data_IF_651879782308
#
_entry.id   IF_651879782308
#
_cell.length_a   1.000
_cell.length_b   1.000
_cell.length_c   1.000
_cell.angle_alpha   90.00
_cell.angle_beta   90.00
_cell.angle_gamma   90.00
#
_symmetry.space_group_name_H-M   'P 1'
#
loop_
_entity.id
_entity.type
_entity.pdbx_description
1 polymer ?
#
# COMPACT_ATOMS: atom_id res chain seq x y z
N UNK A 1 2.68 -12.32 -13.15
CA UNK A 1 2.47 -13.34 -12.19
C UNK A 1 1.02 -12.66 -11.47
N UNK A 2 -0.11 -13.19 -11.75
CA UNK A 2 -1.63 -12.77 -11.14
C UNK A 2 -1.41 -12.96 -9.73
N UNK A 3 -1.84 -11.59 -9.28
CA UNK A 3 -2.20 -11.93 -7.70
C UNK A 3 -3.55 -12.40 -7.79
N UNK A 4 -3.76 -13.53 -6.94
CA UNK A 4 -4.85 -13.99 -6.78
C UNK A 4 -5.80 -13.80 -5.71
N UNK A 5 -7.01 -13.14 -6.13
CA UNK A 5 -7.91 -12.97 -5.21
C UNK A 5 -8.09 -13.86 -3.90
N UNK A 6 -7.90 -14.84 -4.82
CA UNK A 6 -8.16 -16.45 -4.06
C UNK A 6 -7.05 -16.30 -2.47
N UNK A 7 -6.05 -15.77 -2.70
CA UNK A 7 -4.74 -15.61 -1.90
C UNK A 7 -5.06 -14.58 -0.67
N UNK A 8 -5.70 -13.28 -1.29
CA UNK A 8 -6.82 -12.49 -0.05
C UNK A 8 -7.44 -12.87 0.45
N UNK A 9 -8.78 -13.67 0.17
CA UNK A 9 -9.49 -14.48 0.88
C UNK A 9 -9.50 -15.62 1.23
N UNK A 10 -7.63 -16.07 1.21
CA UNK A 10 -7.27 -16.62 2.46
C UNK A 10 -7.04 -16.32 3.15
N UNK A 11 -6.11 -15.39 3.09
CA UNK A 11 -5.42 -14.64 4.30
C UNK A 11 -6.41 -13.98 5.65
N UNK A 12 -7.64 -13.37 4.61
CA UNK A 12 -8.70 -12.91 5.55
C UNK A 12 -9.46 -14.21 5.90
N UNK A 13 -9.90 -14.72 5.73
CA UNK A 13 -10.68 -16.39 5.98
C UNK A 13 -9.52 -16.99 6.97
N UNK A 14 -8.38 -16.77 7.00
CA UNK A 14 -7.10 -17.54 8.35
C UNK A 14 -7.31 -16.80 9.56
N UNK A 15 -7.81 -15.16 9.45
CA UNK A 15 -8.02 -14.39 10.21
C UNK A 15 -6.54 -14.02 11.10
N UNK A 16 -5.44 -14.09 9.90
CA UNK A 16 -4.61 -13.71 9.95
C UNK A 16 -4.16 -11.93 10.32
N UNK A 17 -5.03 -11.36 10.11
CA UNK A 17 -4.90 -9.51 10.66
C UNK A 17 -4.80 -9.71 12.04
N UNK A 18 -5.79 -10.33 12.69
CA UNK A 18 -5.86 -9.81 14.41
C UNK A 18 -4.10 -10.37 15.00
N UNK A 19 -4.13 -11.41 14.49
CA UNK A 19 -1.74 -11.87 14.88
C UNK A 19 -1.38 -10.94 14.77
N UNK A 20 -1.13 -10.36 13.35
CA UNK A 20 -0.53 -9.52 12.97
C UNK A 20 -0.58 -7.90 13.43
N UNK A 21 -1.57 -7.70 14.34
CA UNK A 21 -2.02 -6.28 14.70
C UNK A 21 -1.31 -6.41 16.12
N UNK A 22 -1.51 -7.71 17.06
CA UNK A 22 -1.05 -7.84 18.54
C UNK A 22 0.76 -8.08 17.79
N UNK A 23 1.40 -8.79 16.37
CA UNK A 23 2.69 -8.27 16.93
C UNK A 23 3.33 -6.77 16.98
N UNK A 24 2.18 -5.95 16.12
CA UNK A 24 2.54 -4.28 16.41
C UNK A 24 3.24 -3.75 17.78
N UNK A 25 2.96 -4.93 18.84
CA UNK A 25 2.66 -4.49 20.10
C UNK A 25 4.25 -4.93 20.81
N UNK A 26 5.12 -5.15 19.54
CA UNK A 26 6.62 -6.03 20.00
C UNK A 26 7.65 -4.57 19.61
N UNK A 27 7.90 -4.62 20.77
CA UNK A 27 9.29 -3.45 20.54
C UNK A 27 10.25 -3.92 20.14
N UNK A 28 10.53 -4.44 18.99
CA UNK A 28 11.81 -5.31 18.05
C UNK A 28 11.53 -4.32 16.61
N UNK A 29 12.48 -3.41 16.45
CA UNK A 29 12.23 -2.57 15.11
C UNK A 29 12.26 -4.00 13.99
N UNK A 30 12.98 -5.07 13.90
CA UNK A 30 12.86 -6.15 12.75
C UNK A 30 11.99 -7.13 12.60
N UNK A 31 11.23 -7.24 14.12
CA UNK A 31 9.77 -7.78 14.32
C UNK A 31 8.94 -6.27 12.98
N UNK A 32 8.70 -5.40 13.82
CA UNK A 32 7.73 -3.97 13.33
C UNK A 32 8.12 -3.95 11.89
N UNK A 33 9.22 -3.79 11.56
CA UNK A 33 9.48 -4.15 9.77
C UNK A 33 8.59 -4.72 9.10
N UNK A 34 8.94 -6.58 9.91
CA UNK A 34 8.41 -7.91 8.90
C UNK A 34 6.89 -7.22 8.89
N UNK A 35 6.27 -7.23 9.89
CA UNK A 35 4.57 -7.61 10.23
C UNK A 35 4.10 -5.92 9.51
N UNK A 36 4.84 -5.16 9.53
CA UNK A 36 4.42 -3.78 8.87
C UNK A 36 4.30 -3.99 7.24
N UNK A 37 5.88 -4.72 6.80
CA UNK A 37 5.65 -5.54 5.29
C UNK A 37 4.79 -6.45 4.66
N UNK A 38 4.32 -7.08 5.91
CA UNK A 38 3.16 -7.97 5.93
C UNK A 38 1.79 -7.97 5.41
N UNK A 39 1.51 -6.41 6.43
CA UNK A 39 0.33 -5.78 6.08
C UNK A 39 0.31 -4.90 4.98
N UNK A 40 0.90 -4.27 4.80
CA UNK A 40 1.49 -3.38 3.29
C UNK A 40 1.25 -4.34 2.10
N UNK A 41 1.82 -5.84 2.14
CA UNK A 41 1.55 -6.78 1.13
C UNK A 41 0.03 -7.28 0.84
N UNK A 42 -1.05 -7.34 2.06
CA UNK A 42 -2.06 -7.83 2.46
C UNK A 42 -2.87 -6.82 1.74
N UNK A 43 -2.68 -5.46 1.86
CA UNK A 43 -3.52 -4.62 1.62
C UNK A 43 -3.12 -4.01 0.22
N UNK A 44 -1.63 -3.78 -0.42
CA UNK A 44 -1.81 -3.91 -2.27
C UNK A 44 -2.16 -5.05 -2.76
N UNK A 45 -2.59 -6.50 -2.06
CA UNK A 45 -3.41 -7.79 -2.90
C UNK A 45 -5.12 -6.90 -2.55
N UNK A 46 -5.80 -6.90 -1.59
CA UNK A 46 -7.17 -6.03 -1.47
C UNK A 46 -7.09 -5.15 -2.25
N UNK A 47 -6.20 -4.26 -2.20
CA UNK A 47 -6.18 -3.13 -3.40
C UNK A 47 -6.70 -3.12 -5.39
N UNK A 48 -6.91 -4.84 -5.39
CA UNK A 48 -7.38 -5.20 -6.73
C UNK A 48 -8.78 -5.02 -6.72
N UNK A 49 -9.86 -4.92 -5.46
CA UNK A 49 -10.97 -5.15 -5.39
C UNK A 49 -11.41 -3.70 -4.19
N UNK A 50 -12.15 -2.32 -4.19
CA UNK A 50 -12.84 -2.18 -3.62
C UNK A 50 -13.50 -2.18 -2.32
N UNK A 51 -14.33 -3.71 -3.04
CA UNK A 51 -14.77 -4.32 -1.51
C UNK A 51 -14.04 -5.02 -0.45
N UNK A 52 -12.82 -5.40 -1.25
CA UNK A 52 -11.45 -5.94 -0.27
C UNK A 52 -10.93 -5.12 0.55
N UNK A 53 -10.38 -4.42 -0.09
CA UNK A 53 -9.73 -3.38 0.32
C UNK A 53 -9.82 -2.70 1.70
N UNK A 54 -11.56 -2.36 1.28
CA UNK A 54 -12.55 -1.77 2.78
C UNK A 54 -12.66 -2.84 4.14
N UNK A 55 -12.80 -3.94 3.22
CA UNK A 55 -12.66 -5.01 4.31
C UNK A 55 -12.00 -5.18 4.95
N UNK A 56 -10.03 -5.09 4.85
CA UNK A 56 -9.35 -5.09 5.06
C UNK A 56 -8.94 -4.06 5.82
N UNK A 57 -9.35 -2.93 5.51
CA UNK A 57 -9.11 -1.90 6.45
C UNK A 57 -9.63 -1.95 7.73
N UNK A 58 -11.06 -1.69 6.89
CA UNK A 58 -11.84 -1.97 8.65
C UNK A 58 -11.74 -3.30 9.47
N UNK A 59 -10.88 -4.46 9.29
CA UNK A 59 -10.57 -5.25 9.76
C UNK A 59 -9.73 -4.84 10.90
N UNK A 60 -8.49 -4.30 10.31
CA UNK A 60 -7.31 -3.52 10.78
C UNK A 60 -8.02 -2.88 11.78
N UNK A 61 -9.08 -2.14 11.61
CA UNK A 61 -9.46 -1.23 12.60
C UNK A 61 -10.28 -1.62 13.89
N UNK A 62 -10.61 -2.71 13.63
CA UNK A 62 -11.73 -3.17 14.70
C UNK A 62 -10.65 -4.24 15.67
N UNK A 63 -9.31 -4.85 14.93
CA UNK A 63 -8.35 -5.44 16.05
C UNK A 63 -7.41 -4.20 16.74
N UNK A 64 -7.60 -2.97 16.57
CA UNK A 64 -7.04 -1.50 17.31
C UNK A 64 -5.28 -1.80 16.12
N UNK A 65 -5.48 -2.43 14.76
CA UNK A 65 -4.20 -1.99 14.51
C UNK A 65 -3.67 -0.92 14.15
N UNK A 66 -4.69 0.04 13.61
CA UNK A 66 -4.79 1.89 13.50
C UNK A 66 -3.69 2.38 14.14
N UNK A 67 -5.04 2.44 15.78
CA UNK A 67 -4.22 2.50 16.68
C UNK A 67 -3.01 2.65 16.49
N UNK A 68 -2.42 1.57 16.53
CA UNK A 68 -0.90 1.31 17.07
C UNK A 68 -0.09 1.31 15.47
N UNK A 69 -0.75 1.24 14.27
CA UNK A 69 0.20 1.64 13.44
C UNK A 69 0.85 3.82 13.60
N UNK A 70 -0.29 4.01 14.15
CA UNK A 70 -0.38 6.06 14.56
C UNK A 70 0.89 5.77 15.65
N UNK A 71 0.76 5.16 16.32
CA UNK A 71 2.19 5.30 17.60
C UNK A 71 3.37 4.96 16.69
N UNK A 72 3.45 4.05 15.99
CA UNK A 72 4.09 3.68 15.23
C UNK A 72 5.49 5.18 14.47
N UNK A 73 4.63 6.35 14.16
CA UNK A 73 4.82 6.83 13.58
C UNK A 73 5.91 8.11 14.53
N UNK A 74 5.49 8.08 16.00
CA UNK A 74 6.34 8.72 17.00
C UNK A 74 7.63 7.66 17.54
N UNK A 75 7.96 6.48 16.65
CA UNK A 75 8.68 5.44 17.08
C UNK A 75 10.42 6.40 16.67
N UNK A 76 11.18 5.51 17.47
CA UNK A 76 12.76 6.44 17.50
C UNK A 76 13.18 5.85 16.24
N UNK A 77 12.99 5.02 15.41
CA UNK A 77 13.60 4.30 14.18
C UNK A 77 12.87 5.18 13.38
N UNK A 78 13.69 5.58 12.53
CA UNK A 78 13.45 6.52 11.21
C UNK A 78 12.69 5.78 10.16
N UNK A 79 13.15 4.68 9.95
CA UNK A 79 12.65 3.71 9.22
C UNK A 79 11.35 3.15 9.31
N UNK A 80 11.19 2.36 10.45
CA UNK A 80 9.75 2.03 11.55
C UNK A 80 8.55 3.25 11.27
N UNK A 81 9.05 4.54 11.59
CA UNK A 81 7.99 5.77 11.06
C UNK A 81 8.17 5.48 9.88
N UNK A 82 8.63 6.08 8.87
CA UNK A 82 8.27 5.96 7.06
C UNK A 82 7.40 5.08 7.12
N UNK A 83 7.34 3.67 7.05
CA UNK A 83 7.07 2.51 7.05
C UNK A 83 5.44 2.79 7.62
N UNK A 84 5.06 3.51 8.89
CA UNK A 84 4.26 3.56 9.00
C UNK A 84 3.29 4.88 8.73
N UNK A 85 4.12 5.87 8.14
CA UNK A 85 3.49 7.13 8.05
C UNK A 85 3.14 6.60 6.22
N UNK A 86 3.92 5.89 5.28
CA UNK A 86 3.32 5.54 4.11
C UNK A 86 2.63 4.30 4.01
N UNK A 87 1.92 3.23 5.00
CA UNK A 87 0.97 2.37 5.28
C UNK A 87 -0.10 3.46 5.33
N UNK A 88 -0.21 4.77 6.47
CA UNK A 88 -1.49 5.14 7.06
C UNK A 88 -1.77 6.02 5.17
N UNK A 89 -1.08 7.16 5.25
CA UNK A 89 -0.76 8.06 3.90
C UNK A 89 -1.66 7.11 3.08
N UNK A 90 -1.43 5.81 2.35
CA UNK A 90 -1.79 4.86 1.18
C UNK A 90 -3.41 4.29 1.20
N UNK A 91 -3.07 3.88 1.86
CA UNK A 91 -4.62 3.20 2.66
C UNK A 91 -5.90 3.78 3.58
N UNK A 92 -5.45 4.30 4.27
CA UNK A 92 -6.11 4.87 5.71
C UNK A 92 -6.77 6.44 5.10
N UNK A 93 -6.27 7.16 4.62
CA UNK A 93 -6.10 8.31 4.02
C UNK A 93 -7.51 8.46 2.93
N UNK A 94 -8.67 9.52 3.11
CA UNK A 94 -10.19 9.59 2.44
C UNK A 94 -9.72 9.87 0.83
N UNK A 95 -8.25 9.75 0.28
CA UNK A 95 -8.28 9.73 -1.49
C UNK A 95 -7.95 8.78 -1.70
N UNK A 96 -9.03 7.43 -1.02
CA UNK A 96 -8.98 6.10 -1.94
C UNK A 96 -9.93 5.98 -2.87
N UNK A 97 -10.27 7.15 -3.68
CA UNK A 97 -10.81 7.62 -5.13
C UNK A 97 -9.68 7.38 -6.44
N UNK A 98 -8.08 7.24 -5.72
CA UNK A 98 -7.09 6.81 -7.23
C UNK A 98 -6.19 5.69 -6.67
N UNK A 99 -7.07 4.73 -6.71
CA UNK A 99 -6.55 3.60 -6.98
C UNK A 99 -5.74 3.51 -7.96
N UNK A 100 -4.11 3.53 -8.13
CA UNK A 100 -3.56 3.22 -9.29
C UNK A 100 -3.85 2.17 -10.37
N UNK A 101 -4.51 1.94 -11.26
CA UNK A 101 -4.71 1.34 -12.74
C UNK A 101 -3.51 0.62 -12.95
N UNK A 102 -2.38 1.03 -12.10
CA UNK A 102 -0.95 0.35 -13.54
C UNK A 102 0.27 0.43 -11.85
N UNK A 103 0.08 -0.78 -11.26
CA UNK A 103 1.24 -1.54 -10.69
C UNK A 103 1.40 -2.76 -11.76
N UNK A 104 2.10 -1.91 -12.91
CA UNK A 104 2.85 -2.93 -14.15
C UNK A 104 4.52 -2.50 -13.71
N UNK A 105 4.97 -3.52 -13.24
CA UNK A 105 6.38 -3.86 -13.80
C UNK A 105 6.79 -3.15 -14.87
N UNK A 106 7.75 -2.37 -14.76
CA UNK A 106 8.52 -2.16 -15.79
C UNK A 106 8.89 -0.36 -15.63
N UNK A 107 10.61 -0.73 -15.35
CA UNK A 107 11.59 0.05 -16.05
C UNK A 107 11.66 1.76 -16.28
N UNK A 108 12.41 2.19 -14.63
CA UNK A 108 12.71 3.68 -15.02
C UNK A 108 13.96 3.78 -15.96
N UNK A 109 13.36 4.58 -17.31
CA UNK A 109 13.98 4.96 -18.21
C UNK A 109 14.19 6.71 -18.29
N UNK A 110 15.07 7.06 -17.59
CA UNK A 110 15.46 8.62 -17.71
C UNK A 110 16.40 8.64 -18.85
N UNK A 111 15.38 9.24 -19.94
CA UNK A 111 16.41 9.89 -21.18
C UNK A 111 15.08 11.18 -21.59
N UNK A 112 15.65 12.55 -21.01
CA UNK A 112 15.43 13.76 -21.56
C UNK A 112 15.77 14.08 -22.81
N UNK A 113 14.74 14.55 -23.84
CA UNK A 113 15.04 15.70 -24.77
C UNK A 113 13.52 16.64 -24.79
N UNK A 114 13.96 17.60 -24.39
CA UNK A 114 12.69 18.62 -24.48
C UNK A 114 12.67 19.28 -26.37
N UNK A 115 11.69 19.48 -27.17
CA UNK A 115 11.61 21.03 -27.67
C UNK A 115 9.95 20.46 -28.42
N UNK A 116 8.85 21.32 -28.00
CA UNK A 116 8.44 22.39 -28.20
C UNK A 116 8.15 22.41 -29.49
N UNK A 117 6.73 22.97 -29.52
CA UNK A 117 5.60 23.00 -30.67
C UNK A 117 6.29 24.20 -32.00
N UNK A 118 5.70 23.82 -32.95
CA UNK A 118 4.93 25.07 -34.03
C UNK A 118 3.83 24.00 -34.93
N UNK A 119 2.90 24.44 -34.78
CA UNK A 119 1.97 24.43 -36.22
C UNK A 119 2.97 24.89 -37.55
N UNK A 120 2.13 23.85 -38.65
CA UNK A 120 1.85 24.27 -39.71
C UNK A 120 1.42 23.58 -40.68
N UNK A 121 0.47 24.44 -41.73
CA UNK A 121 -0.54 23.21 -42.58
C UNK A 121 0.06 22.99 -43.80
N UNK A 122 -0.57 22.14 -45.24
CA UNK A 122 -0.78 21.53 -46.25
C UNK A 122 0.74 21.22 -46.85
N UNK A 123 0.62 20.24 -48.10
CA UNK A 123 -0.29 19.77 -49.28
C UNK A 123 0.23 18.74 -49.48
N UNK A 124 -1.06 17.86 -49.95
CA UNK A 124 -0.77 16.98 -50.68
C UNK A 124 -0.49 17.00 -52.23
N UNK A 125 0.00 15.87 -53.34
CA UNK A 125 0.51 15.61 -54.26
C UNK A 125 -0.94 16.48 -55.39
#
# INVERSE_FOLDING_TARGET
MSGNKEQVAYVLQQGAIGPLCQALSIDDPQVLAVVMDALSNILKLAACSHDDLVSVTSQIEECGGLDKIEDLQNHRNEEIYKLAFDLIDKYFTEDVEELPENMADGEYTFGANAAADHQQTKFEF
#
